data_IF_886305915570
#
_entry.id   IF_886305915570
#
_cell.length_a   1.000
_cell.length_b   1.000
_cell.length_c   1.000
_cell.angle_alpha   90.00
_cell.angle_beta   90.00
_cell.angle_gamma   90.00
#
_symmetry.space_group_name_H-M   'P 1'
#
loop_
_entity.id
_entity.type
_entity.pdbx_description
1 polymer ?
#
# COMPACT_ATOMS: atom_id res chain seq x y z
N UNK A 1 4.92 1.85 14.28
CA UNK A 1 5.59 2.03 12.88
C UNK A 1 6.83 2.98 13.40
N UNK A 2 6.97 3.34 14.41
CA UNK A 2 8.14 4.68 14.50
C UNK A 2 9.79 4.02 13.84
N UNK A 3 9.88 2.62 13.38
CA UNK A 3 10.88 2.21 12.53
C UNK A 3 11.08 2.63 11.54
N UNK A 4 9.58 2.88 10.48
CA UNK A 4 9.34 2.73 9.65
C UNK A 4 9.09 4.58 9.32
N UNK A 5 9.07 5.61 9.36
CA UNK A 5 9.38 6.91 10.25
C UNK A 5 10.41 7.43 10.05
N UNK A 6 11.02 6.88 11.19
CA UNK A 6 12.72 6.87 11.24
C UNK A 6 13.87 7.11 10.47
N UNK A 7 13.40 5.59 9.89
CA UNK A 7 14.33 4.88 8.79
C UNK A 7 13.98 5.75 7.41
N UNK A 8 12.98 6.19 7.25
CA UNK A 8 12.25 7.09 5.96
C UNK A 8 12.65 8.57 6.33
N UNK A 9 13.04 9.01 7.58
CA UNK A 9 13.66 10.42 7.78
C UNK A 9 14.99 10.14 7.43
N UNK A 10 16.11 8.92 7.85
CA UNK A 10 17.24 9.09 7.81
C UNK A 10 17.74 9.02 6.12
N UNK A 11 16.94 8.16 5.45
CA UNK A 11 17.17 8.14 3.64
C UNK A 11 16.95 9.70 3.49
N UNK A 12 15.59 10.80 3.74
CA UNK A 12 15.73 11.73 3.42
C UNK A 12 16.49 12.86 3.88
N UNK A 13 17.00 12.40 4.93
CA UNK A 13 18.37 13.59 5.47
C UNK A 13 19.53 13.22 4.57
N UNK A 14 20.19 11.94 3.68
CA UNK A 14 21.10 11.32 3.20
C UNK A 14 20.76 11.25 1.59
N UNK A 15 19.46 11.49 0.97
CA UNK A 15 19.05 11.64 -0.32
C UNK A 15 19.70 12.07 -1.44
N UNK A 16 20.28 11.71 -2.40
CA UNK A 16 20.88 12.29 -3.77
C UNK A 16 20.11 12.31 -4.66
N UNK A 17 19.04 11.62 -5.00
CA UNK A 17 18.20 11.80 -6.32
C UNK A 17 16.51 11.93 -5.86
N UNK A 18 16.39 12.05 -4.59
CA UNK A 18 15.49 12.70 -4.17
C UNK A 18 14.88 13.41 -2.96
N UNK A 19 14.63 14.49 -3.28
CA UNK A 19 14.82 15.77 -2.04
C UNK A 19 13.24 16.85 -1.93
N UNK A 20 13.30 16.65 -0.34
CA UNK A 20 12.01 17.44 -0.22
C UNK A 20 12.38 18.79 -0.39
N UNK A 21 11.25 19.55 -0.63
CA UNK A 21 11.32 20.82 -0.96
C UNK A 21 10.54 21.76 0.45
N UNK A 22 10.94 22.05 1.35
CA UNK A 22 10.85 22.98 2.49
C UNK A 22 9.23 23.88 1.77
N UNK A 23 9.54 24.75 0.86
CA UNK A 23 8.86 25.96 0.65
C UNK A 23 7.73 24.52 -0.05
N UNK A 24 7.33 23.86 -1.18
CA UNK A 24 6.75 23.00 -1.50
C UNK A 24 5.85 22.39 -0.59
N UNK A 25 6.04 21.79 0.72
CA UNK A 25 5.63 21.34 2.08
C UNK A 25 4.52 22.57 2.21
N UNK A 26 5.12 23.54 2.86
CA UNK A 26 4.43 25.01 3.41
C UNK A 26 3.46 25.05 2.32
N UNK A 27 3.70 25.49 1.28
CA UNK A 27 2.62 25.36 0.13
C UNK A 27 1.74 24.70 -0.01
N UNK A 28 1.62 23.41 -0.08
CA UNK A 28 0.84 22.55 -0.13
C UNK A 28 -0.33 22.08 0.87
N UNK A 29 0.72 22.40 2.09
CA UNK A 29 -0.53 22.10 3.23
C UNK A 29 -1.07 23.34 3.57
N UNK A 30 -0.77 24.35 3.54
CA UNK A 30 -1.37 25.66 3.16
C UNK A 30 -2.81 25.74 2.17
N UNK A 31 -2.75 24.75 1.25
CA UNK A 31 -3.46 25.03 -0.03
C UNK A 31 -4.65 23.72 0.73
N UNK A 32 -4.38 22.35 1.37
CA UNK A 32 -5.20 21.27 1.72
C UNK A 32 -5.78 21.60 2.88
N UNK A 33 -4.93 22.44 4.10
CA UNK A 33 -5.48 22.57 5.99
C UNK A 33 -6.70 22.71 5.98
N UNK A 34 -7.92 23.25 4.94
CA UNK A 34 -9.54 23.12 5.44
C UNK A 34 -9.86 22.04 4.99
N UNK A 35 -9.60 21.41 3.91
CA UNK A 35 -10.12 21.04 3.19
C UNK A 35 -9.57 19.54 2.60
N UNK A 36 -9.02 18.18 2.93
CA UNK A 36 -8.45 17.05 3.14
C UNK A 36 -10.27 16.44 2.93
N UNK A 37 -9.88 16.27 1.40
CA UNK A 37 -11.36 15.76 1.16
C UNK A 37 -11.33 13.96 1.72
N UNK A 38 -12.60 13.54 2.43
CA UNK A 38 -12.54 12.15 3.04
C UNK A 38 -12.77 11.42 1.82
N UNK A 39 -11.61 10.50 1.50
CA UNK A 39 -11.88 9.68 0.39
C UNK A 39 -12.48 8.29 1.19
N UNK A 40 -13.90 7.76 0.51
CA UNK A 40 -14.41 6.60 1.22
C UNK A 40 -13.30 5.39 1.13
N UNK A 41 -13.22 4.43 1.46
CA UNK A 41 -12.68 3.27 1.40
C UNK A 41 -13.07 2.31 0.01
N UNK A 42 -14.31 2.30 0.77
CA UNK A 42 -15.51 1.62 -0.61
C UNK A 42 -16.06 2.48 -1.95
N UNK A 43 -14.92 3.22 -2.37
CA UNK A 43 -15.46 4.02 -3.44
C UNK A 43 -16.03 3.35 -4.71
N UNK A 44 -16.98 3.83 -5.54
CA UNK A 44 -17.62 2.76 -6.10
C UNK A 44 -18.22 1.50 -6.06
N UNK A 45 -18.30 1.13 -4.87
CA UNK A 45 -17.90 -0.44 -4.52
C UNK A 45 -17.35 -1.58 -5.27
N UNK A 46 -16.21 -1.42 -5.42
CA UNK A 46 -14.95 -2.12 -5.82
C UNK A 46 -14.97 -3.43 -5.03
N UNK A 47 -15.20 -3.24 -3.51
CA UNK A 47 -14.47 -4.03 -2.65
C UNK A 47 -15.80 -5.45 -2.47
N UNK A 48 -15.71 -6.32 -1.85
CA UNK A 48 -16.57 -6.77 -1.38
C UNK A 48 -16.28 -6.86 0.54
N UNK A 49 -17.92 -6.84 0.54
CA UNK A 49 -18.07 -6.71 2.14
C UNK A 49 -19.01 -7.19 2.31
N UNK A 50 -19.67 -7.90 3.92
CA UNK A 50 -20.44 -8.67 4.27
C UNK A 50 -20.53 -8.43 6.01
N UNK A 51 -19.86 -7.19 6.33
CA UNK A 51 -19.58 -6.79 8.15
C UNK A 51 -19.59 -8.09 8.55
N UNK A 52 -18.55 -9.37 7.77
CA UNK A 52 -18.15 -9.96 8.68
C UNK A 52 -16.70 -10.91 8.17
N UNK A 53 -16.50 -11.94 8.87
CA UNK A 53 -15.13 -12.47 8.40
C UNK A 53 -14.67 -13.00 7.42
N UNK A 54 -15.67 -13.01 6.38
CA UNK A 54 -15.25 -13.12 5.06
C UNK A 54 -14.76 -11.89 4.35
N UNK A 55 -15.02 -10.79 4.57
CA UNK A 55 -14.86 -8.95 4.27
C UNK A 55 -13.13 -9.28 4.71
N UNK A 56 -12.76 -9.89 6.18
CA UNK A 56 -11.30 -9.99 6.80
C UNK A 56 -10.28 -10.92 5.43
N UNK A 57 -11.25 -12.20 5.76
CA UNK A 57 -10.57 -12.70 4.85
C UNK A 57 -9.93 -12.35 3.39
N UNK A 58 -11.17 -11.68 2.45
CA UNK A 58 -11.14 -11.13 1.53
C UNK A 58 -10.07 -9.79 0.97
N UNK A 59 -10.07 -9.16 2.39
CA UNK A 59 -8.41 -8.01 2.50
C UNK A 59 -7.31 -8.58 2.47
N UNK A 60 -7.22 -9.56 3.03
CA UNK A 60 -5.66 -10.18 3.62
C UNK A 60 -5.42 -10.45 2.14
N UNK A 61 -6.04 -11.17 1.28
CA UNK A 61 -5.97 -11.97 0.11
C UNK A 61 -5.64 -10.46 -0.87
N UNK A 62 -6.33 -9.58 -1.07
CA UNK A 62 -6.37 -8.50 -1.99
C UNK A 62 -4.82 -8.01 -1.69
N UNK A 63 -4.55 -7.89 -0.43
CA UNK A 63 -3.31 -6.80 0.08
C UNK A 63 -2.53 -7.70 -0.17
N UNK A 64 -2.28 -9.09 -0.33
CA UNK A 64 -1.65 -9.72 -0.65
C UNK A 64 -1.17 -10.07 -2.18
N UNK A 65 -2.35 -9.43 -2.80
CA UNK A 65 -1.56 -9.40 -4.46
C UNK A 65 -1.75 -8.23 -4.62
N UNK A 66 -1.89 -7.02 -4.32
CA UNK A 66 -1.91 -5.59 -4.07
C UNK A 66 -0.53 -4.80 -4.75
N UNK A 67 -0.29 -5.30 -5.97
CA UNK A 67 1.38 -4.60 -6.07
C UNK A 67 1.88 -4.57 -7.77
N UNK A 68 2.42 -3.51 -8.51
CA UNK A 68 2.65 -4.03 -9.99
C UNK A 68 1.46 -4.19 -10.69
N UNK A 69 1.11 -3.19 -10.86
CA UNK A 69 0.01 -3.50 -12.80
C UNK A 69 0.63 -2.46 -13.54
N UNK A 70 1.54 -1.98 -13.74
CA UNK A 70 2.28 -1.07 -14.41
C UNK A 70 2.69 -1.82 -15.80
N UNK A 71 2.78 -3.02 -15.88
CA UNK A 71 3.82 -3.83 -16.43
C UNK A 71 2.52 -4.44 -18.02
N UNK A 72 1.27 -4.17 -17.73
CA UNK A 72 0.50 -4.57 -18.65
C UNK A 72 -0.56 -2.83 -18.16
N UNK A 73 -0.73 -2.15 -19.32
CA UNK A 73 -1.37 -0.43 -19.65
C UNK A 73 -3.04 -0.92 -19.49
N UNK A 74 -3.61 -2.28 -19.41
CA UNK A 74 -4.91 -2.71 -19.48
C UNK A 74 -5.39 -3.41 -18.22
N UNK A 75 -4.48 -3.56 -17.23
CA UNK A 75 -4.36 -3.96 -15.93
C UNK A 75 -4.46 -2.93 -14.93
N UNK A 76 -5.44 -2.86 -14.19
CA UNK A 76 -5.22 -1.88 -12.66
C UNK A 76 -5.95 -2.53 -11.51
N UNK A 77 -5.59 -1.94 -10.33
CA UNK A 77 -6.20 -1.98 -9.19
C UNK A 77 -7.67 -2.86 -9.12
N UNK A 78 -8.64 -1.89 -9.99
CA UNK A 78 -10.18 -2.46 -9.76
C UNK A 78 -10.30 -3.70 -10.44
N UNK A 79 -9.51 -4.81 -11.51
CA UNK A 79 -9.54 -5.96 -11.76
C UNK A 79 -9.28 -6.67 -11.44
N UNK A 80 -8.25 -6.78 -10.17
CA UNK A 80 -8.00 -7.70 -8.88
C UNK A 80 -9.18 -7.33 -7.95
N UNK A 81 -9.22 -6.48 -7.55
CA UNK A 81 -10.40 -5.83 -6.37
C UNK A 81 -12.18 -6.52 -6.93
N UNK A 82 -12.34 -6.26 -7.73
CA UNK A 82 -13.82 -6.80 -8.50
C UNK A 82 -13.55 -8.29 -9.07
N UNK A 83 -12.32 -8.62 -9.51
CA UNK A 83 -12.33 -10.11 -9.67
C UNK A 83 -12.41 -10.89 -8.22
N UNK A 84 -11.52 -10.75 -7.39
CA UNK A 84 -11.37 -11.05 -5.97
C UNK A 84 -12.90 -11.10 -5.38
N UNK A 85 -13.83 -10.22 -5.56
CA UNK A 85 -14.70 -10.12 -5.18
C UNK A 85 -15.90 -10.70 -5.68
N UNK A 86 -16.12 -10.67 -6.95
CA UNK A 86 -16.63 -11.43 -7.63
C UNK A 86 -16.52 -13.21 -7.34
N UNK A 87 -15.42 -13.38 -7.81
CA UNK A 87 -15.18 -14.86 -6.77
C UNK A 87 -15.43 -15.73 -5.66
N UNK A 88 -15.65 -14.51 -4.58
CA UNK A 88 -16.03 -14.49 -3.28
C UNK A 88 -17.76 -14.58 -3.12
N UNK A 89 -18.45 -13.79 -3.81
CA UNK A 89 -20.00 -13.85 -4.18
C UNK A 89 -20.58 -14.79 -4.99
N UNK A 90 -19.57 -15.23 -5.75
CA UNK A 90 -20.22 -16.77 -6.42
C UNK A 90 -19.51 -17.83 -5.29
N UNK A 91 -18.50 -17.87 -4.79
CA UNK A 91 -17.93 -19.46 -4.16
C UNK A 91 -17.37 -18.53 -2.89
N UNK A 92 -18.72 -18.73 -1.55
CA UNK A 92 -17.70 -18.13 -0.03
C UNK A 92 -16.74 -19.16 0.30
N UNK A 93 -16.17 -20.25 0.11
CA UNK A 93 -14.90 -20.81 -0.07
C UNK A 93 -14.21 -20.78 -1.05
N UNK A 94 -13.76 -19.68 -1.94
CA UNK A 94 -12.86 -19.01 -2.50
C UNK A 94 -11.23 -18.64 -1.71
N UNK A 95 -11.31 -18.35 -0.82
CA UNK A 95 -10.64 -18.09 -0.11
C UNK A 95 -9.61 -18.79 1.39
N UNK A 96 -10.99 -19.87 1.28
CA UNK A 96 -10.69 -20.77 2.19
C UNK A 96 -8.75 -21.08 1.98
N UNK A 97 -8.10 -21.24 3.26
CA UNK A 97 -6.76 -21.40 3.46
C UNK A 97 -6.31 -22.85 2.43
N UNK A 98 -6.90 -23.79 2.61
CA UNK A 98 -6.79 -24.54 2.11
C UNK A 98 -6.57 -24.70 0.44
N UNK A 99 -7.72 -23.80 -0.22
CA UNK A 99 -7.80 -23.69 -1.61
C UNK A 99 -6.76 -22.45 -1.97
N UNK A 100 -6.72 -21.40 -1.32
CA UNK A 100 -5.31 -20.87 -1.40
C UNK A 100 -4.22 -21.10 -1.86
N UNK A 101 -3.99 -22.66 -1.15
CA UNK A 101 -2.23 -23.27 -1.16
C UNK A 101 -2.60 -23.89 -2.62
N UNK A 102 -3.61 -24.38 -3.23
CA UNK A 102 -3.77 -24.87 -4.49
C UNK A 102 -3.86 -23.88 -5.71
N UNK A 103 -4.50 -22.96 -6.04
CA UNK A 103 -4.58 -21.84 -7.04
C UNK A 103 -3.01 -21.71 -7.68
N UNK A 104 -3.47 -22.12 -9.30
CA UNK A 104 -2.67 -21.78 -10.02
C UNK A 104 -2.86 -20.24 -10.66
N UNK A 105 -1.44 -20.25 -11.50
CA UNK A 105 -1.81 -18.44 -12.47
C UNK A 105 -2.75 -18.62 -13.45
N UNK A 106 -2.68 -19.81 -14.02
CA UNK A 106 -4.61 -19.77 -14.91
C UNK A 106 -5.81 -19.48 -14.19
N UNK A 107 -5.61 -20.07 -13.07
CA UNK A 107 -7.06 -19.96 -11.94
C UNK A 107 -7.18 -18.47 -11.43
N UNK A 108 -6.45 -18.26 -10.96
CA UNK A 108 -6.21 -16.57 -10.83
C UNK A 108 -6.49 -15.53 -12.00
N UNK A 109 -5.91 -15.81 -12.99
CA UNK A 109 -6.35 -15.09 -14.35
C UNK A 109 -7.84 -15.82 -14.75
N UNK A 110 -8.33 -16.77 -14.39
CA UNK A 110 -9.63 -16.39 -14.08
C UNK A 110 -10.81 -16.54 -13.56
N UNK A 111 -10.31 -16.56 -12.09
CA UNK A 111 -10.97 -15.86 -10.78
C UNK A 111 -10.75 -13.97 -11.38
N UNK A 112 -10.11 -13.17 -11.93
CA UNK A 112 -9.75 -11.88 -12.37
C UNK A 112 -10.01 -11.69 -13.99
N UNK A 113 -10.77 -12.74 -14.23
CA UNK A 113 -11.41 -12.07 -16.15
C UNK A 113 -10.09 -11.94 -16.38
N UNK A 114 -8.48 -12.35 -16.12
CA UNK A 114 -8.08 -11.65 -17.20
C UNK A 114 -7.46 -12.89 -18.35
N UNK A 115 -7.10 -12.03 -19.47
CA UNK A 115 -7.06 -13.12 -21.04
C UNK A 115 -5.37 -13.33 -20.64
N UNK A 116 -4.10 -12.98 -20.24
CA UNK A 116 -3.20 -13.24 -20.16
C UNK A 116 -2.09 -13.24 -19.06
N UNK A 117 -1.33 -14.01 -19.05
CA UNK A 117 -0.65 -13.45 -17.57
C UNK A 117 -0.21 -12.63 -17.17
N UNK A 118 -0.54 -12.44 -15.52
CA UNK A 118 -0.22 -11.16 -14.59
C UNK A 118 1.10 -10.91 -14.46
N UNK A 119 1.24 -9.52 -14.61
CA UNK A 119 2.43 -9.43 -13.73
C UNK A 119 2.86 -9.53 -12.96
N UNK A 120 4.43 -10.37 -12.47
CA UNK A 120 4.75 -11.19 -11.58
C UNK A 120 3.53 -12.53 -11.00
N UNK A 121 3.12 -13.15 -11.75
CA UNK A 121 2.13 -14.41 -12.10
C UNK A 121 2.44 -15.51 -10.88
N UNK A 122 3.82 -15.73 -11.34
CA UNK A 122 4.17 -16.85 -10.09
C UNK A 122 4.39 -16.38 -8.78
N UNK A 123 5.01 -15.31 -8.83
CA UNK A 123 4.73 -14.77 -7.05
C UNK A 123 3.27 -14.27 -6.43
N UNK A 124 2.55 -13.84 -7.17
CA UNK A 124 1.38 -13.48 -7.00
C UNK A 124 0.66 -14.90 -6.60
N UNK A 125 1.02 -16.06 -7.46
CA UNK A 125 1.17 -17.38 -7.07
C UNK A 125 1.06 -17.63 -5.35
N UNK A 126 2.48 -17.50 -5.54
CA UNK A 126 2.86 -18.03 -4.33
C UNK A 126 3.08 -17.84 -3.16
N UNK A 127 2.21 -16.02 -3.21
CA UNK A 127 1.73 -15.44 -2.28
C UNK A 127 0.59 -15.69 -2.09
N UNK A 128 -0.38 -16.26 -2.62
CA UNK A 128 -1.46 -17.23 -2.36
C UNK A 128 -1.35 -18.18 -1.57
N UNK A 129 -0.20 -19.26 -1.89
CA UNK A 129 -0.01 -20.36 -1.03
C UNK A 129 0.98 -19.30 0.22
N UNK A 130 1.25 -18.40 0.14
CA UNK A 130 1.91 -18.37 1.35
C UNK A 130 1.14 -17.97 2.32
N UNK A 131 -0.18 -16.89 2.17
CA UNK A 131 -1.11 -16.31 2.83
C UNK A 131 -2.21 -18.36 3.21
N UNK A 132 -2.25 -19.00 2.77
CA UNK A 132 -3.29 -19.83 3.17
C UNK A 132 -2.16 -21.36 3.63
N UNK A 133 -1.15 -20.91 3.63
CA UNK A 133 -0.20 -21.61 4.69
C UNK A 133 -0.17 -21.65 5.94
N UNK A 134 0.13 -20.29 5.78
CA UNK A 134 0.19 -19.18 7.54
C UNK A 134 -0.89 -19.34 8.18
N UNK A 135 -1.82 -19.00 6.89
CA UNK A 135 -3.22 -19.20 7.86
C UNK A 135 -3.70 -20.44 8.36
N UNK A 136 -3.97 -21.48 7.92
CA UNK A 136 -4.00 -23.08 8.17
C UNK A 136 -3.25 -23.39 9.42
N UNK A 137 -2.20 -22.79 9.37
CA UNK A 137 -0.96 -22.75 10.33
C UNK A 137 -0.79 -22.55 11.78
N UNK A 138 -1.22 -21.04 11.47
CA UNK A 138 -1.25 -20.45 12.85
C UNK A 138 -2.50 -19.52 13.46
N UNK A 139 -3.96 -19.39 12.50
CA UNK A 139 -4.89 -18.92 12.33
C UNK A 139 -6.39 -19.87 12.33
N UNK A 140 -5.62 -21.07 12.18
CA UNK A 140 -7.27 -21.89 12.09
C UNK A 140 -7.60 -21.29 10.68
N UNK A 141 -6.68 -21.10 9.87
CA UNK A 141 -7.33 -20.93 8.62
C UNK A 141 -8.09 -19.95 8.07
N UNK A 142 -8.37 -18.86 9.28
CA UNK A 142 -9.11 -17.37 9.43
C UNK A 142 -8.42 -16.63 9.22
N UNK A 143 -8.64 -15.34 8.53
CA UNK A 143 -8.03 -14.36 8.94
C UNK A 143 -8.41 -13.24 10.35
N UNK A 144 -9.88 -13.66 10.29
CA UNK A 144 -10.29 -13.11 11.28
C UNK A 144 -9.29 -13.61 13.01
N UNK A 145 -9.13 -14.86 12.98
CA UNK A 145 -7.93 -15.01 14.10
C UNK A 145 -6.88 -13.96 14.31
N UNK A 146 -6.11 -13.97 13.68
CA UNK A 146 -5.52 -12.70 12.86
C UNK A 146 -5.23 -11.67 13.67
N UNK A 147 -6.37 -11.01 12.96
CA UNK A 147 -7.26 -9.62 13.41
C UNK A 147 -7.28 -9.62 15.23
N UNK A 148 -8.02 -10.63 15.65
CA UNK A 148 -8.42 -11.26 17.18
C UNK A 148 -6.89 -11.07 17.95
N UNK A 149 -5.76 -11.46 17.20
CA UNK A 149 -4.36 -11.28 18.05
C UNK A 149 -3.79 -10.17 17.92
N UNK A 150 -4.74 -9.14 17.27
CA UNK A 150 -3.61 -7.78 17.07
C UNK A 150 -4.42 -7.25 18.68
N UNK A 151 -5.27 -7.47 19.44
CA UNK A 151 -5.83 -6.55 20.76
C UNK A 151 -6.19 -4.92 20.06
N UNK A 152 -6.76 -5.39 19.41
CA UNK A 152 -7.46 -3.52 18.59
C UNK A 152 -6.10 -2.54 18.48
N UNK A 153 -4.78 -3.59 18.22
CA UNK A 153 -3.73 -2.48 17.56
C UNK A 153 -3.26 -2.25 16.19
N UNK A 154 -3.08 -1.56 15.59
CA UNK A 154 -2.58 -1.26 14.07
C UNK A 154 -1.32 -1.92 14.11
N UNK A 155 -0.26 -1.33 14.82
CA UNK A 155 0.92 -1.48 15.21
C UNK A 155 1.23 -3.01 15.13
N UNK A 156 0.53 -3.37 15.91
CA UNK A 156 0.78 -4.64 16.30
C UNK A 156 0.05 -5.72 15.21
N UNK A 157 -0.72 -5.05 14.48
CA UNK A 157 -1.24 -6.22 13.56
C UNK A 157 -0.18 -5.89 12.38
N UNK A 158 0.67 -5.13 11.85
CA UNK A 158 1.26 -4.93 11.35
C UNK A 158 2.60 -5.92 11.51
N UNK A 159 2.76 -5.83 12.94
CA UNK A 159 4.02 -6.86 13.52
C UNK A 159 3.82 -8.50 13.23
N UNK A 160 2.40 -8.37 13.52
CA UNK A 160 1.89 -10.05 13.50
C UNK A 160 1.84 -10.66 11.87
N UNK A 161 1.64 -9.48 10.97
CA UNK A 161 1.38 -9.48 9.38
C UNK A 161 3.22 -9.80 9.15
N UNK A 162 3.73 -9.04 9.19
CA UNK A 162 4.92 -9.16 8.77
C UNK A 162 5.93 -10.58 9.32
N UNK A 163 5.78 -10.75 10.97
CA UNK A 163 6.07 -11.98 11.28
C UNK A 163 6.13 -13.29 10.82
N UNK A 164 4.91 -13.43 10.25
CA UNK A 164 3.86 -14.41 9.97
C UNK A 164 4.13 -14.59 8.35
N UNK A 165 3.75 -13.72 7.67
CA UNK A 165 3.72 -13.83 5.90
C UNK A 165 5.01 -12.88 5.36
N UNK A 166 5.93 -13.33 5.24
CA UNK A 166 7.50 -13.08 4.69
C UNK A 166 7.26 -12.08 3.25
N UNK A 167 6.72 -12.54 2.47
CA UNK A 167 5.84 -11.49 1.49
C UNK A 167 5.46 -10.19 1.49
N UNK A 168 4.56 -9.97 2.73
CA UNK A 168 4.43 -8.24 3.12
C UNK A 168 5.72 -7.85 4.50
N UNK A 169 7.10 -8.32 4.21
CA UNK A 169 8.27 -8.17 4.46
C UNK A 169 8.96 -7.24 4.08
N UNK A 170 8.17 -6.22 3.79
CA UNK A 170 9.02 -4.93 2.95
C UNK A 170 9.97 -4.08 3.15
N UNK A 171 10.61 -4.16 3.17
CA UNK A 171 12.43 -3.65 3.63
C UNK A 171 13.72 -3.52 2.96
N UNK A 172 14.53 -2.81 2.59
CA UNK A 172 15.59 -2.63 1.74
C UNK A 172 16.48 -2.03 2.37
N UNK A 173 17.76 -2.16 1.97
CA UNK A 173 19.10 -1.95 2.46
C UNK A 173 19.66 -0.44 1.98
N UNK A 174 19.81 0.79 2.39
CA UNK A 174 19.99 1.70 2.25
C UNK A 174 21.67 2.11 2.41
N UNK A 175 22.95 2.87 2.07
CA UNK A 175 24.12 3.13 2.27
C UNK A 175 24.32 1.79 3.73
N UNK A 176 24.48 0.74 3.73
CA UNK A 176 24.06 -0.38 4.65
C UNK A 176 23.52 -0.15 6.03
N UNK A 177 22.30 0.81 5.80
CA UNK A 177 21.50 0.78 6.66
C UNK A 177 19.77 -0.11 6.21
N UNK A 178 19.45 -1.07 7.64
CA UNK A 178 17.97 -1.35 6.90
C UNK A 178 17.32 -0.18 7.28
N UNK A 179 16.65 -0.64 6.23
CA UNK A 179 14.98 1.21 6.11
C UNK A 179 13.68 -0.24 6.11
N UNK A 180 12.78 0.32 6.70
CA UNK A 180 11.76 -0.62 6.74
C UNK A 180 10.24 0.55 5.90
N UNK A 181 9.26 -0.40 5.19
CA UNK A 181 8.69 0.37 4.17
C UNK A 181 7.14 -0.38 4.76
N UNK A 182 7.03 -1.51 4.77
CA UNK A 182 5.73 -2.93 4.77
C UNK A 182 4.56 -1.89 4.20
N UNK A 183 4.57 -1.64 3.08
CA UNK A 183 3.63 -0.98 2.28
C UNK A 183 2.55 -2.07 2.61
N UNK A 184 2.31 -3.05 1.96
CA UNK A 184 1.15 -3.68 1.99
C UNK A 184 0.64 -4.31 2.99
N UNK A 185 1.25 -4.56 4.17
CA UNK A 185 1.11 -4.56 5.69
C UNK A 185 -0.33 -3.28 6.26
N UNK A 186 0.48 -2.57 6.06
CA UNK A 186 0.04 -0.66 6.27
C UNK A 186 -1.19 -0.58 5.67
N UNK A 187 -1.54 -1.15 4.33
CA UNK A 187 -2.94 -1.07 3.28
C UNK A 187 -3.55 -2.14 3.91
N UNK A 188 -3.29 -3.31 4.53
CA UNK A 188 -4.25 -4.30 5.12
C UNK A 188 -4.86 -3.88 6.74
N UNK A 189 -4.66 -2.87 7.37
CA UNK A 189 -4.58 -2.43 8.66
C UNK A 189 -5.45 -1.23 8.46
N UNK A 190 -4.91 -0.31 7.29
CA UNK A 190 -6.00 0.64 6.61
C UNK A 190 -7.55 0.22 6.32
N UNK A 191 -7.32 -0.55 5.17
CA UNK A 191 -8.27 -1.55 4.34
C UNK A 191 -9.71 -2.17 5.49
N UNK A 192 -9.22 -2.38 6.87
CA UNK A 192 -9.48 -2.92 7.87
C UNK A 192 -10.48 -1.81 8.60
N UNK A 193 -9.63 -0.71 8.47
CA UNK A 193 -10.15 0.17 9.76
C UNK A 193 -10.86 0.96 8.89
N UNK A 194 -11.21 1.43 7.47
CA UNK A 194 -11.48 2.15 6.26
C UNK A 194 -13.24 0.93 6.04
N UNK A 195 -12.52 -0.02 6.00
CA UNK A 195 -14.46 -1.24 5.61
C UNK A 195 -15.18 -1.20 6.52
N UNK A 196 -14.59 -1.22 7.87
CA UNK A 196 -15.58 -1.39 8.83
C UNK A 196 -15.82 -0.06 9.75
N UNK A 197 -15.39 0.94 9.50
CA UNK A 197 -15.22 2.44 9.94
C UNK A 197 -14.98 2.92 11.28
N UNK A 198 -14.08 1.94 11.81
CA UNK A 198 -13.07 1.82 12.83
C UNK A 198 -14.03 0.74 13.87
N UNK A 199 -14.58 0.46 13.49
CA UNK A 199 -15.43 -0.60 14.63
C UNK A 199 -15.47 -2.02 14.14
N UNK A 200 -15.53 -2.46 14.94
CA UNK A 200 -15.93 -4.50 15.22
C UNK A 200 -14.23 -5.13 14.65
N UNK A 201 -14.34 -5.57 13.35
CA UNK A 201 -12.89 -5.92 12.99
C UNK A 201 -11.85 -4.42 13.22
N UNK A 202 -12.35 -3.22 12.41
CA UNK A 202 -11.60 -2.26 12.02
C UNK A 202 -11.71 -1.50 13.44
N UNK A 203 -11.94 -1.97 14.47
CA UNK A 203 -11.10 -0.95 16.12
C UNK A 203 -9.99 -1.25 15.74
N UNK A 204 -8.81 -0.46 15.47
CA UNK A 204 -7.69 0.27 16.25
C UNK A 204 -7.76 1.28 16.36
N UNK A 205 -6.83 1.04 18.00
CA UNK A 205 -7.03 2.08 18.70
C UNK A 205 -5.34 3.46 18.28
N UNK A 206 -4.96 2.88 17.28
CA UNK A 206 -3.67 3.66 17.38
C UNK A 206 -3.69 3.67 15.73
N UNK A 207 -4.68 3.60 15.00
CA UNK A 207 -4.14 3.49 13.68
C UNK A 207 -3.62 5.38 12.77
N UNK A 208 -3.34 6.16 14.01
CA UNK A 208 -2.90 7.30 13.71
C UNK A 208 -1.25 6.91 13.32
N UNK A 209 -0.92 5.94 13.85
CA UNK A 209 0.60 5.31 13.87
C UNK A 209 0.97 4.92 12.41
N UNK A 210 0.06 4.40 11.63
CA UNK A 210 0.28 4.05 10.10
C UNK A 210 0.78 5.03 9.22
N UNK A 211 1.37 4.52 9.03
CA UNK A 211 2.32 5.84 7.41
C UNK A 211 1.33 6.10 6.52
N UNK A 212 1.86 6.84 5.42
CA UNK A 212 0.84 6.66 4.34
C UNK A 212 1.81 5.73 3.59
N UNK A 213 1.53 5.11 1.85
CA UNK A 213 1.50 3.64 1.34
C UNK A 213 2.88 4.13 0.35
N UNK A 214 3.87 3.73 0.13
CA UNK A 214 4.78 4.14 -0.64
C UNK A 214 4.60 2.91 -2.29
N UNK A 215 4.31 3.89 -3.06
CA UNK A 215 3.81 3.04 -4.44
C UNK A 215 4.57 3.81 -5.56
N UNK A 216 3.82 4.00 -6.49
CA UNK A 216 4.54 4.71 -7.93
C UNK A 216 3.80 5.79 -7.77
N UNK A 217 2.27 6.38 -7.59
CA UNK A 217 1.42 7.15 -7.79
C UNK A 217 1.62 8.53 -7.01
N UNK A 218 1.64 8.48 -5.83
CA UNK A 218 1.75 9.18 -5.06
C UNK A 218 3.40 10.02 -4.82
N UNK A 219 4.86 8.99 -4.87
CA UNK A 219 5.70 9.98 -5.24
C UNK A 219 5.54 11.04 -6.69
N UNK A 220 4.97 10.48 -7.30
CA UNK A 220 4.82 11.34 -8.63
C UNK A 220 3.83 12.58 -8.57
N UNK A 221 2.63 12.28 -7.66
CA UNK A 221 1.87 13.03 -7.56
C UNK A 221 2.54 14.29 -6.60
N UNK A 222 3.15 13.72 -5.77
CA UNK A 222 4.33 15.01 -4.89
C UNK A 222 5.29 15.10 -5.21
N UNK A 223 5.73 15.31 -6.07
CA UNK A 223 6.92 16.17 -7.18
C UNK A 223 6.12 16.82 -8.26
N UNK A 224 4.73 16.86 -8.56
CA UNK A 224 4.29 17.18 -9.59
C UNK A 224 3.49 18.43 -8.51
N UNK A 225 3.05 18.46 -7.13
CA UNK A 225 2.96 19.60 -6.55
C UNK A 225 4.06 20.05 -5.89
N UNK A 226 5.12 19.74 -6.22
CA UNK A 226 6.74 20.49 -5.80
C UNK A 226 7.05 19.84 -4.63
N UNK A 227 6.56 19.20 -3.68
CA UNK A 227 6.60 19.02 -2.53
C UNK A 227 8.45 18.14 -2.68
N UNK A 228 8.22 17.30 -3.60
CA UNK A 228 9.36 16.33 -3.65
C UNK A 228 10.07 16.62 -5.34
N UNK A 229 11.41 16.34 -5.31
CA UNK A 229 12.01 17.04 -6.30
C UNK A 229 13.25 15.85 -6.82
N UNK A 230 13.10 15.66 -7.91
CA UNK A 230 14.00 14.65 -8.32
C UNK A 230 15.36 15.01 -9.01
N UNK A 231 16.45 14.50 -8.84
CA UNK A 231 17.33 14.82 -9.56
C UNK A 231 17.32 14.88 -11.21
N UNK A 232 18.20 15.46 -11.59
CA UNK A 232 17.96 15.11 -13.30
C UNK A 232 17.98 13.75 -13.87
N UNK A 233 18.98 12.92 -13.30
CA UNK A 233 19.56 11.86 -13.75
C UNK A 233 18.17 11.06 -13.57
N UNK A 234 17.58 10.73 -12.22
CA UNK A 234 16.21 10.52 -12.50
C UNK A 234 15.11 10.30 -12.65
N UNK A 235 14.67 12.05 -12.94
CA UNK A 235 13.74 12.45 -14.10
C UNK A 235 14.05 12.06 -15.23
N UNK A 236 15.11 11.79 -15.85
CA UNK A 236 15.58 11.29 -17.46
C UNK A 236 15.35 9.64 -17.37
N UNK A 237 15.37 8.92 -16.76
CA UNK A 237 14.78 7.43 -16.24
C UNK A 237 13.44 7.21 -16.53
N UNK A 238 12.64 8.10 -15.58
CA UNK A 238 11.01 8.05 -15.51
C UNK A 238 10.30 8.88 -16.74
N UNK A 239 11.06 9.93 -17.39
CA UNK A 239 10.47 10.92 -18.58
C UNK A 239 10.81 10.09 -19.68
N UNK A 240 11.80 8.75 -19.41
CA UNK A 240 12.00 7.49 -20.59
C UNK A 240 11.51 6.15 -20.55
N UNK A 241 10.05 6.55 -19.30
CA UNK A 241 10.04 4.71 -19.63
C UNK A 241 11.33 3.72 -19.11
N UNK A 242 12.29 4.17 -18.23
CA UNK A 242 12.78 2.95 -17.80
C UNK A 242 13.10 2.62 -16.73
N UNK A 243 12.78 1.33 -16.39
CA UNK A 243 12.88 0.42 -15.35
C UNK A 243 13.35 0.50 -14.42
N UNK A 244 13.41 1.30 -12.83
CA UNK A 244 14.21 1.44 -11.94
C UNK A 244 14.30 -0.08 -11.29
N UNK A 245 15.80 -0.50 -11.38
CA UNK A 245 15.62 -2.06 -10.61
C UNK A 245 15.17 -1.69 -8.47
N UNK A 246 14.13 -2.69 -8.38
CA UNK A 246 14.34 -2.74 -7.22
C UNK A 246 15.18 -2.94 -6.03
N UNK A 247 15.11 -1.67 -5.07
CA UNK A 247 16.56 -2.10 -3.89
C UNK A 247 17.64 -1.06 -4.45
N UNK A 248 17.96 -0.31 -5.74
CA UNK A 248 18.56 0.45 -6.15
C UNK A 248 18.33 1.99 -5.03
N UNK A 249 19.43 2.63 -4.99
CA UNK A 249 19.53 4.16 -4.05
C UNK A 249 18.15 5.27 -4.62
N UNK A 250 18.03 4.82 -5.70
CA UNK A 250 16.79 5.47 -6.46
C UNK A 250 15.60 5.12 -5.97
N UNK A 251 15.55 3.94 -6.23
CA UNK A 251 14.13 3.44 -5.62
C UNK A 251 13.60 3.55 -4.08
N UNK A 252 14.67 3.31 -3.71
CA UNK A 252 14.74 3.54 -1.92
C UNK A 252 14.42 4.82 -1.38
N UNK A 253 14.92 5.84 -2.10
CA UNK A 253 14.45 6.97 -1.74
C UNK A 253 13.14 7.92 -2.30
N UNK A 254 12.82 6.94 -3.88
CA UNK A 254 11.72 7.78 -3.99
C UNK A 254 10.47 6.94 -2.98
N UNK A 255 10.54 6.04 -2.28
CA UNK A 255 9.44 5.45 -1.41
C UNK A 255 9.74 6.13 -0.06
N UNK A 256 10.84 6.21 0.53
CA UNK A 256 11.31 6.91 2.01
C UNK A 256 11.35 8.28 1.90
N UNK A 257 11.89 8.62 1.04
CA UNK A 257 10.98 10.07 1.02
C UNK A 257 9.62 10.49 0.56
N UNK A 258 9.05 9.74 -0.15
CA UNK A 258 7.23 10.07 0.17
C UNK A 258 7.11 9.91 1.37
N UNK A 259 7.17 8.71 2.32
CA UNK A 259 6.96 8.78 3.84
C UNK A 259 7.09 9.82 4.27
N UNK A 260 8.57 9.99 4.05
CA UNK A 260 8.54 11.27 5.20
C UNK A 260 8.24 12.64 4.63
N UNK A 261 7.92 12.66 3.46
CA UNK A 261 6.96 14.06 2.52
C UNK A 261 5.68 13.56 3.56
N UNK A 262 4.91 12.68 3.57
CA UNK A 262 3.74 12.99 4.32
C UNK A 262 3.71 13.35 5.44
N UNK A 263 4.62 12.83 6.13
CA UNK A 263 4.43 13.40 7.71
C UNK A 263 5.35 14.71 7.53
N UNK A 264 5.94 15.27 6.95
CA UNK A 264 6.18 16.86 7.16
C UNK A 264 4.92 17.34 6.89
N UNK A 265 4.25 16.90 5.87
CA UNK A 265 3.19 17.51 5.55
C UNK A 265 1.96 17.54 6.74
N UNK A 266 2.02 16.83 7.42
CA UNK A 266 1.12 16.22 8.63
C UNK A 266 1.54 17.45 9.28
N UNK A 267 2.83 17.55 10.39
CA UNK A 267 3.26 18.10 11.30
C UNK A 267 3.13 19.65 10.40
N UNK A 268 3.08 19.71 9.27
CA UNK A 268 2.88 21.68 8.73
C UNK A 268 1.15 22.15 9.00
N UNK A 269 0.23 20.93 8.78
CA UNK A 269 -1.45 21.21 8.93
C UNK A 269 -1.57 21.31 10.07
N UNK A 270 -0.88 20.71 10.99
CA UNK A 270 -1.05 21.12 12.83
C UNK A 270 -0.22 22.33 13.32
N UNK A 271 0.60 22.81 12.91
CA UNK A 271 1.22 23.78 13.54
C UNK A 271 0.05 24.66 12.86
N UNK A 272 -0.09 24.84 11.81
CA UNK A 272 -0.96 26.00 11.09
C UNK A 272 -2.60 25.83 11.83
N UNK A 273 -3.05 25.04 11.99
CA UNK A 273 -4.59 24.79 12.34
C UNK A 273 -4.94 24.19 13.64
N UNK A 274 -3.91 23.15 14.26
CA UNK A 274 -4.07 22.67 15.59
C UNK A 274 -4.84 21.44 15.03
N UNK A 275 -5.38 21.33 13.80
CA UNK A 275 -5.89 19.85 13.36
C UNK A 275 -5.06 18.93 13.44
N UNK A 276 -5.37 17.29 13.63
CA UNK A 276 -5.15 16.24 13.28
C UNK A 276 -5.56 15.48 12.15
N UNK A 277 -4.63 15.15 11.53
CA UNK A 277 -5.30 14.37 9.89
C UNK A 277 -4.39 12.84 9.87
N UNK A 278 -4.63 12.11 9.58
CA UNK A 278 -3.93 10.65 9.34
C UNK A 278 -3.15 10.49 8.01
N UNK A 279 -2.37 9.80 7.81
CA UNK A 279 -1.36 10.08 7.13
C UNK A 279 -2.34 8.68 5.85
N UNK A 280 -3.19 7.91 6.24
CA UNK A 280 -4.21 7.28 5.70
C UNK A 280 -5.08 7.83 4.80
N UNK A 281 -5.62 8.75 5.35
CA UNK A 281 -6.52 9.90 4.70
C UNK A 281 -5.66 10.67 3.73
N UNK A 282 -4.31 11.48 3.67
CA UNK A 282 -4.36 12.33 2.81
C UNK A 282 -3.40 10.96 2.21
N UNK A 283 -3.12 10.00 1.83
CA UNK A 283 -2.14 8.90 1.07
C UNK A 283 -4.53 8.59 0.02
N UNK A 284 -4.80 8.01 0.58
CA UNK A 284 -5.72 8.02 -0.07
C UNK A 284 -6.51 9.02 -1.31
N UNK A 285 -6.15 10.08 -0.70
CA UNK A 285 -6.34 11.52 -1.40
C UNK A 285 -5.52 11.65 -2.44
N UNK A 286 -4.11 11.93 -1.86
CA UNK A 286 -2.67 11.82 -2.89
C UNK A 286 -2.97 10.76 -3.99
N UNK A 287 -3.25 9.63 -3.69
CA UNK A 287 -3.46 8.50 -4.56
C UNK A 287 -4.76 8.98 -5.36
N UNK A 288 -5.77 9.01 -5.14
CA UNK A 288 -6.95 9.23 -5.90
C UNK A 288 -6.77 10.36 -6.87
N UNK A 289 -5.92 11.61 -6.91
CA UNK A 289 -5.78 12.90 -7.35
C UNK A 289 -4.94 12.06 -8.53
N UNK A 290 -3.90 11.16 -8.29
CA UNK A 290 -2.83 10.50 -8.92
C UNK A 290 -3.66 9.61 -10.52
N UNK A 291 -5.01 8.76 -10.06
CA UNK A 291 -5.55 8.07 -10.52
C UNK A 291 -6.02 8.93 -11.72
N UNK A 292 -6.80 9.81 -10.84
CA UNK A 292 -7.45 11.03 -12.01
C UNK A 292 -6.38 11.76 -12.83
N UNK A 293 -5.43 11.86 -12.79
CA UNK A 293 -4.17 12.40 -13.84
C UNK A 293 -3.57 11.43 -14.70
N UNK A 294 -4.23 11.10 -16.36
CA UNK A 294 -3.71 10.54 -16.92
C UNK A 294 -2.18 10.79 -17.26
N UNK A 295 -1.99 12.01 -17.50
CA UNK A 295 -0.29 12.30 -17.81
C UNK A 295 0.45 12.82 -16.58
N UNK A 296 0.01 11.28 -15.61
CA UNK A 296 1.15 11.62 -14.71
C UNK A 296 1.75 10.64 -15.45
N UNK A 297 3.42 11.00 -15.09
CA UNK A 297 4.53 10.24 -15.43
C UNK A 297 5.35 9.86 -13.80
N UNK A 298 5.26 8.25 -13.52
CA UNK A 298 5.37 7.66 -12.33
C UNK A 298 6.62 6.84 -12.87
N UNK A 299 7.79 6.80 -11.85
CA UNK A 299 8.77 5.13 -11.83
C UNK A 299 7.95 3.93 -12.00
N UNK A 300 8.77 3.34 -12.86
CA UNK A 300 8.56 1.90 -12.94
C UNK A 300 9.32 1.04 -12.40
N UNK A 301 8.76 0.08 -11.08
CA UNK A 301 10.04 -1.37 -10.68
C UNK A 301 8.82 -2.24 -10.44
N UNK A 302 9.85 -3.34 -11.06
CA UNK A 302 9.01 -4.63 -11.25
C UNK A 302 9.34 -5.35 -9.80
N UNK A 303 8.46 -5.46 -9.01
CA UNK A 303 8.47 -5.60 -7.84
C UNK A 303 6.99 -6.05 -6.68
N UNK A 304 7.49 -6.83 -5.71
CA UNK A 304 5.99 -7.67 -5.07
C UNK A 304 5.57 -6.73 -4.03
N UNK A 305 6.44 -5.37 -4.24
CA UNK A 305 6.13 -4.74 -2.55
C UNK A 305 5.15 -3.45 -3.01
N UNK A 306 4.86 -3.26 -4.11
CA UNK A 306 4.10 -1.71 -4.48
C UNK A 306 3.37 -1.79 -5.83
#
# INVERSE_FOLDING_TARGET
MEAVKATAAWVASRSSHVTLDSSGIENFAERIKDSIPKVEWNFEGTHYFDDGPLTVQYLLVLDALNFCFWPDDELNYDHLAVGLKEALQNDSSAFDASRLQKYTGPELRKMLKWPRPLPLEDERVRLLHEVGFELEKSFDGRAENLVKACDKSAVKLVELITSHFPGFRDHSVYKGHQIFLYKRAQIFVADLWGAFKGQGYGELKDIESVTMFADYIVPAVLQQLGVLRYSPSLSDIIDSNREITSGTEEEVELRACTIHAVEEIKDSIHRKTGNQVLSVELDLWLWAYGIACPSLQHHRTLSIYY
#
